data_IF_680043956932
#
_entry.id   IF_680043956932
#
_cell.length_a   1.000
_cell.length_b   1.000
_cell.length_c   1.000
_cell.angle_alpha   90.00
_cell.angle_beta   90.00
_cell.angle_gamma   90.00
#
_symmetry.space_group_name_H-M   'P 1'
#
loop_
_entity.id
_entity.type
_entity.pdbx_description
1 polymer ?
#
# COMPACT_ATOMS: atom_id res chain seq x y z
N UNK A 1 20.56 -1.71 13.40
CA UNK A 1 19.41 -1.28 13.43
C UNK A 1 18.65 -0.53 14.45
N UNK A 2 18.20 0.52 14.02
CA UNK A 2 17.66 1.32 15.16
C UNK A 2 16.07 1.40 15.69
N UNK A 3 16.24 0.92 16.61
CA UNK A 3 15.07 0.53 17.72
C UNK A 3 13.76 1.39 17.07
N UNK A 4 12.57 0.49 17.19
CA UNK A 4 11.08 1.02 16.68
C UNK A 4 10.13 1.75 17.08
N UNK A 5 10.23 2.97 16.43
CA UNK A 5 9.11 4.24 17.04
C UNK A 5 8.18 3.37 15.59
N UNK A 6 8.19 2.92 14.60
CA UNK A 6 7.36 2.32 13.95
C UNK A 6 6.49 1.47 14.26
N UNK A 7 6.22 0.11 15.51
CA UNK A 7 5.54 -0.24 16.01
C UNK A 7 4.30 0.43 17.10
N UNK A 8 4.86 1.70 17.59
CA UNK A 8 3.64 2.36 18.11
C UNK A 8 2.39 3.12 17.22
N UNK A 9 3.01 3.18 15.83
CA UNK A 9 2.01 3.89 14.65
C UNK A 9 1.24 2.38 13.99
N UNK A 10 1.37 1.40 14.24
CA UNK A 10 1.36 0.18 13.20
C UNK A 10 -0.48 0.55 13.03
N UNK A 11 -1.31 0.76 14.07
CA UNK A 11 -2.61 0.95 13.68
C UNK A 11 -3.35 0.20 13.87
N UNK A 12 -3.45 -0.86 15.00
CA UNK A 12 -3.65 -1.84 14.73
C UNK A 12 -5.26 -1.42 15.73
N UNK A 13 -6.04 -1.47 14.51
CA UNK A 13 -7.30 -1.23 15.28
C UNK A 13 -8.21 -2.85 15.50
N UNK A 14 -8.80 -3.23 16.48
CA UNK A 14 -9.66 -4.01 17.46
C UNK A 14 -10.72 -4.23 16.37
N UNK A 15 -11.25 -5.26 16.38
CA UNK A 15 -12.43 -5.89 15.18
C UNK A 15 -11.97 -6.33 14.02
N UNK A 16 -10.55 -6.63 13.33
CA UNK A 16 -10.19 -7.20 12.20
C UNK A 16 -10.44 -8.45 11.95
N UNK A 17 -10.71 -9.50 11.02
CA UNK A 17 -11.07 -10.50 11.03
C UNK A 17 -9.12 -11.00 10.87
N UNK A 18 -9.26 -12.20 11.22
CA UNK A 18 -7.83 -13.10 10.99
C UNK A 18 -7.37 -13.21 9.47
N UNK A 19 -6.70 -12.99 9.00
CA UNK A 19 -6.32 -13.66 8.03
C UNK A 19 -5.97 -14.95 7.67
N UNK A 20 -5.28 -15.67 6.88
CA UNK A 20 -5.37 -17.26 6.54
C UNK A 20 -4.49 -18.20 7.41
N UNK A 21 -3.64 -17.34 8.30
CA UNK A 21 -3.23 -17.79 9.75
C UNK A 21 -4.00 -18.23 10.87
N UNK A 22 -5.11 -17.50 10.65
CA UNK A 22 -5.91 -17.80 12.18
C UNK A 22 -6.07 -17.04 13.33
N UNK A 23 -4.60 -16.09 12.88
CA UNK A 23 -3.84 -15.30 14.20
C UNK A 23 -5.02 -13.60 14.37
N UNK A 24 -5.35 -13.42 15.46
CA UNK A 24 -6.28 -12.48 16.08
C UNK A 24 -5.23 -11.29 15.96
N UNK A 25 -5.83 -9.79 15.84
CA UNK A 25 -5.36 -8.83 16.36
C UNK A 25 -5.18 -8.59 17.83
N UNK A 26 -5.89 -8.80 18.18
CA UNK A 26 -6.10 -9.29 19.82
C UNK A 26 -4.81 -10.02 20.53
N UNK A 27 -4.58 -10.32 20.34
CA UNK A 27 -3.41 -11.54 20.52
C UNK A 27 -1.82 -10.27 20.67
N UNK A 28 -1.78 -10.00 19.67
CA UNK A 28 -0.61 -8.74 19.87
C UNK A 28 -1.07 -7.65 20.10
N UNK A 29 -1.68 -7.48 20.97
CA UNK A 29 -2.50 -6.23 22.12
C UNK A 29 -1.84 -6.68 23.17
N UNK A 30 -2.57 -8.14 23.58
CA UNK A 30 -2.07 -9.13 25.19
C UNK A 30 -1.18 -8.99 25.14
N UNK A 31 -0.16 -9.70 24.26
CA UNK A 31 1.68 -9.55 24.36
C UNK A 31 2.21 -8.90 24.14
N UNK A 32 2.11 -7.17 23.99
CA UNK A 32 2.38 -6.10 23.90
C UNK A 32 4.06 -6.41 23.66
N UNK A 33 5.05 -5.91 24.41
CA UNK A 33 6.49 -5.89 24.19
C UNK A 33 6.92 -7.38 23.67
N UNK A 34 6.11 -8.18 23.92
CA UNK A 34 7.06 -9.78 23.89
C UNK A 34 6.33 -10.16 22.15
N UNK A 35 5.43 -9.74 21.70
CA UNK A 35 4.95 -9.62 20.49
C UNK A 35 5.80 -8.94 19.67
N UNK A 36 6.19 -7.81 19.86
CA UNK A 36 7.13 -6.94 19.20
C UNK A 36 8.78 -7.50 19.22
N UNK A 37 9.22 -8.22 20.03
CA UNK A 37 10.20 -9.61 20.16
C UNK A 37 10.46 -10.33 19.10
N UNK A 38 9.09 -10.88 18.74
CA UNK A 38 8.94 -12.14 18.40
C UNK A 38 8.84 -11.58 16.71
N UNK A 39 7.96 -10.78 16.63
CA UNK A 39 7.77 -10.12 15.33
C UNK A 39 8.87 -9.34 14.35
N UNK A 40 9.58 -8.67 15.50
CA UNK A 40 11.29 -8.68 14.99
C UNK A 40 11.86 -9.71 14.79
N UNK A 41 12.01 -10.75 15.36
CA UNK A 41 12.89 -11.95 15.21
C UNK A 41 12.29 -12.93 13.78
N UNK A 42 10.96 -12.65 13.88
CA UNK A 42 10.58 -12.92 12.25
C UNK A 42 10.97 -12.35 11.30
N UNK A 43 10.95 -10.89 11.39
CA UNK A 43 11.02 -9.97 10.16
C UNK A 43 12.92 -10.14 9.58
N UNK A 44 13.37 -10.33 10.83
CA UNK A 44 15.32 -10.53 10.93
C UNK A 44 15.37 -11.59 10.07
N UNK A 45 14.91 -13.01 10.46
CA UNK A 45 14.52 -14.38 9.84
C UNK A 45 14.46 -14.33 8.29
N UNK A 46 13.01 -13.47 7.92
CA UNK A 46 13.01 -13.73 6.60
C UNK A 46 13.51 -13.00 6.23
N UNK A 47 14.49 -11.19 6.51
CA UNK A 47 15.68 -10.64 5.69
C UNK A 47 16.55 -11.23 5.63
N UNK A 48 17.33 -12.19 6.42
CA UNK A 48 18.75 -13.46 6.42
C UNK A 48 18.32 -13.98 5.19
N UNK A 49 17.18 -15.03 5.45
CA UNK A 49 16.87 -16.04 4.31
C UNK A 49 16.35 -15.90 3.18
N UNK A 50 15.75 -14.50 3.14
CA UNK A 50 14.87 -14.29 2.03
C UNK A 50 13.83 -15.07 1.57
N UNK A 51 13.11 -15.96 2.77
CA UNK A 51 12.29 -16.40 2.09
C UNK A 51 10.98 -16.09 3.72
N UNK A 52 9.70 -16.22 3.15
CA UNK A 52 8.57 -16.19 3.79
C UNK A 52 8.08 -17.45 4.30
N UNK A 53 7.00 -17.02 5.50
CA UNK A 53 6.32 -18.31 5.79
C UNK A 53 5.24 -18.65 4.77
N UNK A 54 5.48 -19.90 4.88
CA UNK A 54 4.02 -20.67 3.40
C UNK A 54 2.81 -20.23 3.96
N UNK A 55 2.39 -19.65 5.43
CA UNK A 55 0.94 -19.48 5.48
C UNK A 55 0.69 -17.52 5.01
N UNK A 56 2.03 -16.76 4.65
CA UNK A 56 2.09 -15.90 3.90
C UNK A 56 2.00 -15.67 3.23
N UNK A 57 2.06 -16.70 2.41
CA UNK A 57 1.71 -16.72 1.05
C UNK A 57 0.10 -16.64 0.31
N UNK A 58 -0.43 -17.13 1.14
CA UNK A 58 -2.17 -17.72 1.08
C UNK A 58 -2.71 -16.37 1.35
N UNK A 59 -3.67 -15.66 0.59
CA UNK A 59 -4.68 -14.66 0.86
C UNK A 59 -6.01 -15.48 0.93
N UNK A 60 -6.99 -14.63 1.85
CA UNK A 60 -8.33 -15.31 1.59
C UNK A 60 -9.13 -13.83 1.17
N UNK A 61 -9.66 -14.53 -0.07
CA UNK A 61 -10.44 -13.43 -0.96
C UNK A 61 -12.22 -12.81 -0.36
N UNK A 62 -12.16 -12.54 -0.01
CA UNK A 62 -13.72 -11.95 -0.13
C UNK A 62 -14.01 -10.80 -1.41
N UNK A 63 -15.02 -11.17 -1.51
CA UNK A 63 -15.82 -10.67 -2.58
C UNK A 63 -17.05 -9.40 -1.66
N UNK A 64 -16.88 -8.32 -2.32
CA UNK A 64 -17.96 -7.35 -1.78
C UNK A 64 -18.64 -6.90 -2.86
N UNK A 65 -19.84 -7.14 -3.34
CA UNK A 65 -20.41 -6.65 -4.40
C UNK A 65 -20.43 -5.15 -4.39
N UNK A 66 -20.24 -4.69 -5.54
CA UNK A 66 -20.73 -3.07 -5.71
C UNK A 66 -22.29 -2.96 -5.88
N UNK A 67 -22.81 -1.60 -6.61
CA UNK A 67 -24.05 -1.35 -6.52
C UNK A 67 -24.08 -1.50 -8.57
N UNK A 68 -25.39 -2.21 -8.44
CA UNK A 68 -25.71 -3.26 -9.48
C UNK A 68 -26.16 -4.55 -9.45
N UNK A 69 -25.82 -5.29 -10.80
CA UNK A 69 -26.45 -6.45 -10.70
C UNK A 69 -25.21 -7.37 -9.76
N UNK A 70 -26.02 -8.11 -8.84
CA UNK A 70 -25.31 -9.00 -7.82
C UNK A 70 -24.96 -10.70 -8.83
N UNK A 71 -25.55 -10.16 -9.67
CA UNK A 71 -25.42 -11.99 -10.65
C UNK A 71 -23.95 -11.55 -11.38
N UNK A 72 -23.34 -10.44 -11.84
CA UNK A 72 -22.34 -10.45 -12.86
C UNK A 72 -20.86 -10.67 -11.67
N UNK A 73 -20.29 -11.33 -12.33
CA UNK A 73 -19.01 -10.93 -11.43
C UNK A 73 -17.77 -9.83 -12.21
N UNK A 74 -18.08 -9.20 -13.04
CA UNK A 74 -17.51 -7.34 -13.04
C UNK A 74 -17.83 -6.72 -11.59
N UNK A 75 -19.67 -6.95 -11.20
CA UNK A 75 -19.92 -6.22 -10.12
C UNK A 75 -19.07 -6.11 -9.10
N UNK A 76 -18.40 -7.43 -8.58
CA UNK A 76 -17.85 -7.45 -7.22
C UNK A 76 -16.12 -6.84 -7.26
N UNK A 77 -15.98 -6.21 -5.96
CA UNK A 77 -14.46 -5.62 -5.62
C UNK A 77 -14.33 -7.07 -5.05
N UNK A 78 -12.59 -7.39 -4.94
CA UNK A 78 -12.13 -8.75 -4.32
C UNK A 78 -11.12 -8.11 -2.58
N UNK A 79 -11.67 -8.18 -1.47
CA UNK A 79 -10.43 -8.13 -1.03
C UNK A 79 -9.38 -8.70 -0.07
N UNK A 80 -8.35 -8.70 -0.63
CA UNK A 80 -7.74 -9.77 0.09
C UNK A 80 -7.03 -9.40 1.49
N UNK A 81 -7.61 -11.05 2.38
CA UNK A 81 -7.26 -10.93 4.26
C UNK A 81 -5.75 -11.73 3.59
N UNK A 82 -4.92 -10.64 4.45
CA UNK A 82 -3.35 -11.47 4.53
C UNK A 82 -3.02 -11.54 6.63
N UNK A 83 -2.53 -12.30 6.31
CA UNK A 83 -2.33 -12.34 7.64
C UNK A 83 -1.66 -11.04 8.20
N UNK A 84 -2.12 -11.08 9.53
CA UNK A 84 -1.46 -9.55 10.29
C UNK A 84 -0.06 -9.34 10.50
N UNK A 85 0.62 -10.72 10.89
CA UNK A 85 2.31 -10.45 10.71
C UNK A 85 2.79 -10.09 9.17
N UNK A 86 2.57 -10.35 8.30
CA UNK A 86 2.32 -9.86 7.11
C UNK A 86 2.42 -8.48 6.84
N UNK A 87 1.07 -8.37 7.11
CA UNK A 87 0.68 -6.59 7.21
C UNK A 87 1.68 -5.82 7.64
N UNK A 88 2.33 -5.96 9.11
CA UNK A 88 3.36 -5.54 10.06
C UNK A 88 4.76 -5.23 8.85
N UNK A 89 5.23 -6.54 8.48
CA UNK A 89 6.33 -5.92 7.84
C UNK A 89 6.02 -5.33 6.59
N UNK A 90 5.19 -5.36 6.04
CA UNK A 90 4.71 -4.45 4.68
C UNK A 90 4.56 -2.97 5.14
N UNK A 91 3.95 -3.12 6.37
CA UNK A 91 4.23 -1.22 7.14
C UNK A 91 5.33 -0.58 7.16
N UNK A 92 6.37 -1.89 7.60
CA UNK A 92 8.15 -1.44 7.81
C UNK A 92 8.73 -1.19 6.68
N UNK A 93 8.43 -2.17 5.37
CA UNK A 93 8.71 -1.57 4.10
C UNK A 93 8.40 -0.18 3.74
N UNK A 94 6.79 -0.37 3.28
CA UNK A 94 5.95 1.08 2.82
C UNK A 94 6.82 2.30 3.82
N UNK A 95 6.96 2.27 5.33
CA UNK A 95 7.53 3.39 6.01
C UNK A 95 8.85 3.36 5.33
N UNK A 96 9.70 2.45 4.74
CA UNK A 96 11.58 2.83 4.33
C UNK A 96 11.07 3.20 2.80
N UNK A 97 10.31 2.63 2.24
CA UNK A 97 9.85 3.58 0.57
C UNK A 97 9.22 4.03 0.64
N UNK A 98 8.39 4.79 1.59
CA UNK A 98 7.98 6.43 1.49
C UNK A 98 8.91 7.51 1.77
N UNK A 99 10.10 7.09 2.24
CA UNK A 99 11.10 8.24 2.73
C UNK A 99 11.87 8.36 1.00
N UNK A 100 11.91 6.94 0.49
CA UNK A 100 12.70 7.42 -0.92
C UNK A 100 11.89 7.64 -1.62
N UNK A 101 10.48 7.03 -1.99
CA UNK A 101 9.71 7.61 -3.20
C UNK A 101 9.06 9.08 -3.03
N UNK A 102 9.56 9.43 -1.78
CA UNK A 102 9.08 11.21 -1.69
C UNK A 102 9.92 12.32 -2.50
N UNK A 103 10.85 12.05 -2.70
CA UNK A 103 11.54 13.10 -3.77
C UNK A 103 11.84 12.37 -5.07
N UNK A 104 11.19 11.15 -5.61
CA UNK A 104 10.97 10.67 -7.00
C UNK A 104 9.85 10.86 -7.23
N UNK A 105 8.63 11.40 -6.69
CA UNK A 105 7.30 11.53 -7.05
C UNK A 105 7.28 12.99 -7.68
N UNK A 106 6.68 13.66 -8.46
CA UNK A 106 7.03 14.70 -9.39
C UNK A 106 5.47 15.44 -8.35
N UNK A 107 5.67 16.77 -8.48
CA UNK A 107 4.75 17.25 -7.05
C UNK A 107 3.59 18.02 -8.02
N UNK A 108 3.36 17.58 -9.00
CA UNK A 108 1.71 17.60 -9.80
C UNK A 108 1.55 16.14 -9.24
N UNK A 109 1.87 15.05 -8.83
CA UNK A 109 0.71 14.13 -8.36
C UNK A 109 0.43 14.62 -6.88
N UNK A 110 -0.88 14.38 -6.83
CA UNK A 110 -1.55 14.36 -5.52
C UNK A 110 -2.05 13.18 -4.83
N UNK A 111 -2.43 12.15 -5.71
CA UNK A 111 -2.59 10.56 -5.62
C UNK A 111 -1.54 9.93 -4.56
N UNK A 112 -1.89 9.32 -3.19
CA UNK A 112 -1.39 8.87 -2.71
C UNK A 112 -0.38 9.44 -1.77
N UNK A 113 -0.55 11.00 -1.80
CA UNK A 113 0.64 12.01 -1.12
C UNK A 113 0.16 12.41 0.05
N UNK A 114 0.91 12.36 1.47
CA UNK A 114 0.86 13.11 2.58
C UNK A 114 0.35 14.30 2.21
N UNK A 115 -0.47 15.50 2.98
CA UNK A 115 -1.09 16.44 2.69
C UNK A 115 -1.30 17.08 1.45
N UNK A 116 -1.55 16.26 0.21
CA UNK A 116 -2.39 16.49 -0.95
C UNK A 116 -3.58 15.74 -1.14
N UNK A 117 -4.97 16.28 -1.59
CA UNK A 117 -5.83 15.87 -1.49
C UNK A 117 -6.85 16.07 -2.71
N UNK A 118 -8.12 15.35 -2.74
CA UNK A 118 -9.00 15.84 -3.83
C UNK A 118 -9.46 16.78 -4.14
N UNK A 119 -10.02 17.68 -2.74
CA UNK A 119 -9.99 18.74 -1.97
C UNK A 119 -8.93 20.00 -3.47
N UNK A 120 -7.79 20.18 -2.81
CA UNK A 120 -6.54 20.38 -3.37
C UNK A 120 -6.90 20.63 -4.92
N UNK A 121 -6.85 19.31 -5.38
CA UNK A 121 -7.04 19.18 -7.05
C UNK A 121 -8.27 19.81 -7.55
N UNK A 122 -9.22 19.90 -6.82
CA UNK A 122 -10.64 20.96 -7.12
C UNK A 122 -10.45 22.24 -7.49
N UNK A 123 -9.50 22.69 -6.57
CA UNK A 123 -9.41 23.76 -6.26
C UNK A 123 -8.41 24.07 -7.14
N UNK A 124 -7.07 23.46 -7.54
CA UNK A 124 -6.84 23.99 -8.82
C UNK A 124 -7.30 23.97 -10.03
N UNK A 125 -8.59 22.84 -10.01
CA UNK A 125 -9.38 23.19 -11.48
C UNK A 125 -9.75 24.10 -11.83
N UNK A 126 -10.67 24.74 -10.88
CA UNK A 126 -10.90 25.91 -10.84
C UNK A 126 -10.39 27.10 -10.89
N UNK A 127 -9.28 27.26 -10.49
CA UNK A 127 -8.47 28.08 -10.53
C UNK A 127 -7.91 28.30 -12.04
N UNK A 128 -7.74 27.33 -12.65
CA UNK A 128 -7.77 27.10 -14.26
C UNK A 128 -8.59 27.75 -14.64
N UNK A 129 -9.95 27.38 -14.47
CA UNK A 129 -11.07 27.48 -15.16
C UNK A 129 -11.24 28.97 -15.22
N UNK A 130 -10.95 29.75 -14.07
CA UNK A 130 -11.11 30.92 -14.27
C UNK A 130 -10.34 31.75 -14.18
N UNK A 131 -9.11 31.06 -14.50
CA UNK A 131 -7.64 31.85 -14.97
C UNK A 131 -8.22 32.36 -16.52
N UNK A 132 -8.75 30.76 -17.61
CA UNK A 132 -8.80 30.45 -18.84
C UNK A 132 -10.33 31.37 -18.92
N UNK A 133 -10.99 31.96 -18.58
CA UNK A 133 -12.09 32.85 -18.34
C UNK A 133 -11.80 34.18 -18.44
N UNK A 134 -10.83 34.96 -17.89
CA UNK A 134 -10.37 35.78 -17.64
C UNK A 134 -9.19 36.16 -19.11
N UNK A 135 -8.48 35.61 -19.37
CA UNK A 135 -8.04 35.53 -20.78
C UNK A 135 -8.48 35.22 -22.10
N UNK A 136 -9.80 35.03 -21.61
CA UNK A 136 -10.87 34.17 -22.99
C UNK A 136 -10.02 33.10 -23.54
N UNK A 137 -9.19 32.41 -22.99
CA UNK A 137 -8.40 31.07 -23.72
C UNK A 137 -9.16 29.99 -23.79
N UNK A 138 -9.21 28.90 -24.44
CA UNK A 138 -10.08 27.90 -24.29
C UNK A 138 -9.30 26.88 -23.76
N UNK A 139 -9.53 26.05 -22.66
CA UNK A 139 -9.55 25.12 -22.49
C UNK A 139 -10.01 23.60 -22.70
N UNK A 140 -9.18 22.73 -22.89
CA UNK A 140 -9.81 21.06 -22.59
C UNK A 140 -9.42 20.47 -22.05
N UNK A 141 -10.22 19.69 -21.03
CA UNK A 141 -10.02 18.58 -20.05
C UNK A 141 -10.31 17.56 -20.29
N UNK A 142 -9.30 16.12 -20.71
CA UNK A 142 -9.74 14.38 -20.47
C UNK A 142 -9.36 14.33 -18.98
N UNK A 143 -10.58 13.51 -18.54
CA UNK A 143 -9.86 12.88 -17.66
C UNK A 143 -10.28 11.37 -17.68
N UNK A 144 -9.28 10.45 -17.30
CA UNK A 144 -8.43 9.06 -17.61
C UNK A 144 -8.77 8.03 -16.65
N UNK A 145 -10.02 7.46 -16.26
CA UNK A 145 -10.07 6.51 -15.15
C UNK A 145 -9.70 4.89 -15.77
N UNK A 146 -8.55 4.71 -14.90
CA UNK A 146 -8.45 3.07 -15.16
C UNK A 146 -9.62 1.94 -14.40
N UNK A 147 -9.83 1.12 -15.52
CA UNK A 147 -10.96 0.04 -14.14
C UNK A 147 -10.20 -1.05 -13.44
N UNK A 148 -9.58 -1.22 -13.96
CA UNK A 148 -8.24 -2.06 -12.76
C UNK A 148 -6.76 -1.75 -12.83
N UNK A 149 -6.54 -0.13 -12.34
CA UNK A 149 -5.21 0.18 -12.28
C UNK A 149 -4.24 -0.92 -11.57
N UNK A 150 -4.72 -1.57 -10.53
CA UNK A 150 -3.81 -2.28 -9.77
C UNK A 150 -3.29 -3.63 -9.92
N UNK A 151 -4.61 -4.14 -10.72
CA UNK A 151 -4.45 -5.56 -11.25
C UNK A 151 -3.52 -5.21 -12.80
N UNK A 152 -3.42 -4.14 -13.64
CA UNK A 152 -2.94 -4.27 -14.21
C UNK A 152 -1.37 -3.58 -14.36
N UNK A 153 -0.68 -3.57 -13.25
CA UNK A 153 0.93 -3.43 -13.02
C UNK A 153 1.57 -4.48 -13.66
N UNK A 154 2.48 -4.01 -14.79
CA UNK A 154 3.71 -4.72 -15.03
C UNK A 154 4.75 -4.91 -13.99
N UNK A 155 4.18 -6.38 -13.27
CA UNK A 155 5.42 -6.30 -11.94
C UNK A 155 6.90 -6.45 -12.23
N UNK A 156 6.67 -7.20 -13.37
CA UNK A 156 8.70 -7.32 -13.66
C UNK A 156 9.30 -5.79 -14.13
N UNK A 157 8.57 -5.10 -14.83
CA UNK A 157 9.16 -3.78 -14.77
C UNK A 157 9.04 -2.61 -13.93
N UNK A 158 8.05 -2.82 -13.15
CA UNK A 158 8.37 -2.27 -11.79
C UNK A 158 9.09 -2.69 -11.03
N UNK A 159 9.93 -4.06 -10.73
CA UNK A 159 10.91 -4.35 -10.44
C UNK A 159 12.24 -3.92 -11.15
N UNK A 160 12.15 -3.42 -12.43
CA UNK A 160 13.37 -3.12 -12.92
C UNK A 160 13.66 -1.68 -12.01
N UNK A 161 12.58 -0.81 -12.40
CA UNK A 161 12.54 0.69 -12.04
C UNK A 161 12.75 0.48 -10.66
N UNK A 162 11.99 -0.14 -10.02
CA UNK A 162 12.81 0.17 -7.86
C UNK A 162 14.11 -0.26 -7.86
N UNK A 163 15.28 -1.09 -8.82
CA UNK A 163 16.17 -1.52 -8.73
C UNK A 163 17.02 -0.51 -9.34
N UNK A 164 17.17 -0.22 -10.40
CA UNK A 164 17.72 0.62 -10.88
C UNK A 164 18.03 2.36 -10.21
N UNK A 165 16.20 2.38 -10.16
CA UNK A 165 15.84 3.59 -8.66
C UNK A 165 17.12 3.68 -7.50
N UNK A 166 17.51 2.98 -6.96
CA UNK A 166 17.93 2.21 -5.62
C UNK A 166 19.00 1.84 -5.40
N UNK A 167 20.15 2.12 -5.17
CA UNK A 167 21.51 1.15 -4.88
C UNK A 167 21.59 0.80 -2.95
N UNK A 168 20.30 1.55 -2.01
CA UNK A 168 20.54 1.97 -0.86
C UNK A 168 19.62 0.93 -0.02
N UNK A 169 18.15 1.00 -0.91
CA UNK A 169 17.46 -0.54 -0.53
C UNK A 169 18.11 -1.80 -0.50
N UNK A 170 18.34 -2.63 0.85
CA UNK A 170 18.56 -3.69 0.82
C UNK A 170 18.25 -4.27 -0.06
N UNK A 171 19.07 -5.19 -0.85
CA UNK A 171 18.40 -6.47 -1.79
C UNK A 171 17.84 -7.20 -1.32
N UNK A 172 16.58 -7.24 -1.12
CA UNK A 172 15.60 -7.78 -0.61
C UNK A 172 15.01 -8.58 -2.33
N UNK A 173 15.59 -9.62 -2.39
CA UNK A 173 14.25 -10.16 -3.38
C UNK A 173 12.36 -9.66 -3.55
N UNK A 174 12.35 -8.56 -3.82
CA UNK A 174 10.98 -8.52 -3.98
C UNK A 174 10.03 -8.92 -4.16
N UNK A 175 10.38 -10.30 -5.05
CA UNK A 175 9.21 -11.53 -5.30
C UNK A 175 9.13 -11.98 -4.06
N UNK A 176 10.32 -12.11 -3.22
CA UNK A 176 9.90 -12.76 -1.94
C UNK A 176 8.51 -11.76 -0.74
N UNK A 177 8.64 -10.39 -1.08
CA UNK A 177 7.57 -9.68 -0.47
C UNK A 177 5.86 -9.84 -1.27
N UNK A 178 5.81 -10.55 -2.05
CA UNK A 178 4.69 -10.54 -2.91
C UNK A 178 4.47 -12.55 -2.92
#
# INVERSE_FOLDING_TARGET
MRHPRVWNHAGLTTNKASGGDGILVKLFQILKDDAVKVLHSICQKIWKTQQRPQDWKRSVFIPFPKKGNAKECSNYWISALISHVSKFMLKILQARFREYVKWKIPDVQAGFRKGKGTRGQTANIRWIIEKAREFQINIYFCFIDYTKAFDCVYHNKLWEIIRDGNTRLPSISWETCM
#
